data_IF_078776813201
#
_entry.id   IF_078776813201
#
_cell.length_a   1.000
_cell.length_b   1.000
_cell.length_c   1.000
_cell.angle_alpha   90.00
_cell.angle_beta   90.00
_cell.angle_gamma   90.00
#
_symmetry.space_group_name_H-M   'P 1'
#
loop_
_entity.id
_entity.type
_entity.pdbx_description
1 polymer ?
#
# COMPACT_ATOMS: atom_id res chain seq x y z
N UNK A 1 5.19 -9.72 -15.41
CA UNK A 1 4.99 -9.83 -14.11
C UNK A 1 3.84 -8.80 -13.67
N UNK A 2 3.01 -8.94 -12.56
CA UNK A 2 2.10 -8.30 -12.18
C UNK A 2 2.39 -7.46 -10.54
N UNK A 3 2.64 -6.58 -10.31
CA UNK A 3 3.17 -5.72 -8.93
C UNK A 3 1.58 -5.55 -8.81
N UNK A 4 1.55 -5.66 -7.17
CA UNK A 4 0.45 -4.59 -6.31
C UNK A 4 1.04 -4.31 -5.29
N UNK A 5 1.69 -3.01 -5.34
CA UNK A 5 2.08 -1.75 -4.30
C UNK A 5 1.05 -0.99 -3.33
N UNK A 6 0.66 -1.31 -2.38
CA UNK A 6 -0.38 -1.12 -1.12
C UNK A 6 0.63 -0.10 -0.32
N UNK A 7 0.10 1.25 -0.05
CA UNK A 7 0.51 1.84 1.02
C UNK A 7 -0.73 2.99 1.34
N UNK A 8 -0.80 3.74 2.65
CA UNK A 8 -1.32 3.94 3.53
C UNK A 8 -1.34 5.26 3.96
N UNK A 9 -0.37 6.21 4.09
CA UNK A 9 0.27 7.04 4.65
C UNK A 9 1.32 8.37 3.77
N UNK A 10 1.67 9.49 4.23
CA UNK A 10 2.29 10.29 3.47
C UNK A 10 3.69 9.76 3.70
N UNK A 11 4.55 9.17 4.73
CA UNK A 11 6.05 8.92 4.46
C UNK A 11 6.01 7.39 3.35
N UNK A 12 4.86 6.73 3.61
CA UNK A 12 4.81 5.21 2.33
C UNK A 12 4.88 6.20 1.26
N UNK A 13 4.05 6.91 0.60
CA UNK A 13 4.08 7.71 -0.56
C UNK A 13 5.57 8.31 -1.24
N UNK A 14 6.30 9.19 -0.12
CA UNK A 14 7.45 9.87 -0.27
C UNK A 14 8.42 8.47 -0.83
N UNK A 15 8.71 7.80 0.27
CA UNK A 15 9.54 6.55 0.29
C UNK A 15 9.05 5.28 -0.86
N UNK A 16 8.13 5.21 -1.46
CA UNK A 16 7.75 4.03 -2.35
C UNK A 16 7.72 5.26 -3.79
N UNK A 17 7.61 6.26 -3.93
CA UNK A 17 7.93 7.37 -5.11
C UNK A 17 8.67 6.86 -6.09
N UNK A 18 9.76 6.53 -5.42
CA UNK A 18 11.35 5.81 -6.59
C UNK A 18 10.69 4.81 -7.20
N UNK A 19 10.45 4.01 -6.76
CA UNK A 19 9.74 2.58 -6.94
C UNK A 19 8.95 2.16 -7.78
N UNK A 20 7.68 3.33 -7.17
CA UNK A 20 6.56 3.55 -8.72
C UNK A 20 7.12 4.25 -9.89
N UNK A 21 7.88 5.37 -9.68
CA UNK A 21 8.29 5.79 -11.01
C UNK A 21 8.78 4.97 -12.08
N UNK A 22 9.90 3.83 -11.19
CA UNK A 22 10.61 3.34 -12.31
C UNK A 22 9.84 2.06 -12.78
N UNK A 23 8.32 1.34 -12.05
CA UNK A 23 8.19 0.14 -12.30
C UNK A 23 7.32 0.66 -13.76
N UNK A 24 7.29 -0.38 -14.13
CA UNK A 24 5.84 -0.16 -15.63
C UNK A 24 4.54 0.06 -15.36
N UNK A 25 3.90 0.59 -15.80
CA UNK A 25 2.54 1.46 -15.59
C UNK A 25 1.88 0.36 -15.86
N UNK A 26 1.81 -0.60 -16.78
CA UNK A 26 0.68 -1.37 -17.15
C UNK A 26 1.17 -3.07 -16.37
N UNK A 27 2.24 -2.92 -15.68
CA UNK A 27 2.72 -4.41 -14.81
C UNK A 27 2.45 -4.15 -13.50
N UNK A 28 2.24 -2.74 -12.98
CA UNK A 28 2.35 -2.14 -11.41
C UNK A 28 0.93 -1.67 -11.20
N UNK A 29 0.37 -1.65 -9.99
CA UNK A 29 -0.60 -1.31 -9.15
C UNK A 29 -0.39 -0.49 -8.09
N UNK A 30 -0.59 0.49 -8.07
CA UNK A 30 -0.70 1.78 -6.96
C UNK A 30 -2.16 1.38 -5.99
N UNK A 31 -2.06 1.12 -5.12
CA UNK A 31 -3.62 0.62 -3.87
C UNK A 31 -3.34 1.92 -2.41
N UNK A 32 -3.92 2.67 -2.59
CA UNK A 32 -4.28 3.33 -1.81
C UNK A 32 -4.86 3.01 -0.60
N UNK A 33 -4.50 2.77 0.92
CA UNK A 33 -5.91 2.38 1.59
C UNK A 33 -6.53 3.55 2.68
N UNK A 34 -5.84 4.60 2.63
CA UNK A 34 -6.75 5.80 3.27
C UNK A 34 -6.49 5.97 4.55
N UNK A 35 -5.53 5.07 4.67
CA UNK A 35 -5.37 5.25 6.62
C UNK A 35 -4.88 6.46 7.22
N UNK A 36 -4.31 7.99 6.24
CA UNK A 36 -4.38 8.86 6.60
C UNK A 36 -5.86 9.92 6.13
N UNK A 37 -6.14 11.12 6.66
CA UNK A 37 -7.37 11.73 6.70
C UNK A 37 -7.25 12.67 5.60
N UNK A 38 -6.56 13.03 4.79
CA UNK A 38 -5.98 14.11 4.04
C UNK A 38 -5.60 13.71 2.60
N UNK A 39 -6.42 12.94 1.55
CA UNK A 39 -6.52 12.62 0.55
C UNK A 39 -6.24 13.34 -0.53
N UNK A 40 -6.84 15.07 -0.05
CA UNK A 40 -5.95 15.97 -0.82
C UNK A 40 -4.95 16.68 -0.66
N UNK A 41 -4.01 16.33 0.67
CA UNK A 41 -2.85 16.66 1.11
C UNK A 41 -2.04 15.51 0.32
N UNK A 42 -2.51 14.44 0.65
CA UNK A 42 -1.88 12.66 -0.26
C UNK A 42 -1.81 13.38 -1.57
N UNK A 43 -2.94 13.96 -2.47
CA UNK A 43 -2.28 14.38 -3.57
C UNK A 43 -1.79 15.54 -4.34
N UNK A 44 -1.58 16.10 -3.38
CA UNK A 44 -0.41 16.92 -3.66
C UNK A 44 0.79 16.71 -3.57
N UNK A 45 1.11 15.50 -2.92
CA UNK A 45 2.61 15.00 -2.69
C UNK A 45 2.57 13.83 -4.17
N UNK A 46 1.29 13.43 -4.68
CA UNK A 46 1.38 12.48 -5.64
C UNK A 46 1.74 13.53 -6.64
N UNK A 47 0.96 14.63 -6.84
CA UNK A 47 1.40 16.05 -7.79
C UNK A 47 3.15 16.27 -7.99
N UNK A 48 3.24 16.78 -6.68
CA UNK A 48 4.48 17.00 -6.69
C UNK A 48 5.94 16.23 -6.94
N UNK A 49 5.32 15.38 -6.58
CA UNK A 49 6.40 13.83 -6.99
C UNK A 49 6.63 13.43 -8.24
N UNK A 50 5.25 14.08 -9.18
CA UNK A 50 5.30 13.86 -10.35
C UNK A 50 4.70 12.22 -10.15
N UNK A 51 3.94 11.53 -9.52
CA UNK A 51 3.72 10.31 -9.30
C UNK A 51 2.54 10.09 -10.25
N UNK A 52 1.68 9.00 -10.56
CA UNK A 52 0.50 8.60 -11.55
C UNK A 52 -0.17 8.38 -10.03
N UNK A 53 -1.94 8.81 -10.21
CA UNK A 53 -2.43 8.29 -9.48
C UNK A 53 -2.94 7.24 -8.83
N UNK A 54 -3.05 6.54 -7.81
CA UNK A 54 -3.17 5.54 -7.03
C UNK A 54 -4.60 4.53 -8.53
N UNK A 55 -4.44 3.40 -8.47
CA UNK A 55 -5.28 2.94 -9.26
C UNK A 55 -6.60 2.64 -8.60
N UNK A 56 -6.22 2.24 -7.21
CA UNK A 56 -6.99 1.57 -6.08
C UNK A 56 -6.81 2.46 -4.87
N UNK A 57 -8.06 2.67 -4.49
CA UNK A 57 -8.46 3.18 -3.18
C UNK A 57 -9.22 2.63 -2.54
N UNK A 58 -8.96 2.83 -0.80
CA UNK A 58 -10.32 1.67 0.02
C UNK A 58 -10.34 3.20 0.40
N UNK A 59 -11.87 3.54 1.19
CA UNK A 59 -12.29 4.03 1.87
C UNK A 59 -12.23 3.25 3.23
N UNK A 60 -11.17 3.34 4.06
CA UNK A 60 -11.20 3.21 5.10
C UNK A 60 -11.84 3.59 6.36
N UNK A 61 -12.54 3.73 7.41
CA UNK A 61 -12.75 4.26 8.25
C UNK A 61 -11.29 5.04 9.39
N UNK A 62 -11.63 6.49 9.80
CA UNK A 62 -10.80 6.65 10.77
C UNK A 62 -11.07 6.37 12.24
N UNK A 63 -10.91 5.24 12.31
CA UNK A 63 -11.17 4.42 13.13
C UNK A 63 -9.76 4.20 13.88
N UNK A 64 -10.03 3.64 15.27
CA UNK A 64 -8.86 3.13 16.38
C UNK A 64 -8.49 1.89 14.56
N UNK A 65 -6.69 2.33 15.29
CA UNK A 65 -5.70 1.18 14.79
C UNK A 65 -6.37 -0.30 14.55
N UNK A 66 -7.24 -1.04 15.40
CA UNK A 66 -7.33 -2.59 14.98
C UNK A 66 -9.12 -2.46 14.15
N UNK A 67 -9.60 -1.52 14.13
CA UNK A 67 -10.60 -1.61 13.23
C UNK A 67 -9.93 -0.87 11.60
N UNK A 68 -9.17 0.00 11.42
CA UNK A 68 -8.35 0.31 10.13
C UNK A 68 -7.80 -0.79 9.56
N UNK A 69 -7.05 -1.87 10.23
CA UNK A 69 -6.45 -3.10 10.22
C UNK A 69 -7.15 -4.30 9.71
N UNK A 70 -8.45 -4.49 10.18
CA UNK A 70 -9.63 -4.71 9.93
C UNK A 70 -10.28 -4.71 8.91
N UNK A 71 -10.33 -3.68 8.39
CA UNK A 71 -10.96 -3.04 6.99
C UNK A 71 -10.50 -2.87 5.89
N UNK A 72 -8.92 -2.88 6.26
CA UNK A 72 -8.15 -3.22 4.90
C UNK A 72 -8.41 -4.70 4.46
N UNK A 73 -8.08 -5.71 5.40
CA UNK A 73 -8.17 -7.03 5.02
C UNK A 73 -9.32 -7.48 4.48
N UNK A 74 -10.22 -6.98 5.22
CA UNK A 74 -11.58 -7.30 4.37
C UNK A 74 -11.66 -6.41 2.76
N UNK A 75 -11.27 -5.50 2.48
CA UNK A 75 -11.34 -4.70 1.22
C UNK A 75 -10.49 -5.45 0.36
N UNK A 76 -9.15 -5.59 0.91
CA UNK A 76 -7.83 -5.96 -0.27
C UNK A 76 -8.03 -7.12 -0.95
N UNK A 77 -8.54 -8.03 -0.50
CA UNK A 77 -8.97 -9.65 -1.57
C UNK A 77 -9.66 -9.51 -2.79
N UNK A 78 -10.65 -8.40 -2.49
CA UNK A 78 -11.53 -8.15 -3.62
C UNK A 78 -10.43 -7.47 -5.08
N UNK A 79 -9.40 -6.36 -4.66
CA UNK A 79 -8.49 -5.87 -5.36
C UNK A 79 -7.74 -6.75 -5.98
N UNK A 80 -7.00 -7.72 -5.27
CA UNK A 80 -6.21 -8.96 -5.07
C UNK A 80 -6.61 -9.88 -6.47
N UNK A 81 -8.00 -10.34 -6.19
CA UNK A 81 -8.78 -10.94 -7.43
C UNK A 81 -8.90 -10.41 -8.64
N UNK A 82 -8.85 -9.05 -8.84
CA UNK A 82 -8.78 -8.53 -9.69
C UNK A 82 -7.52 -8.37 -10.85
N UNK A 83 -6.60 -7.90 -9.83
CA UNK A 83 -5.37 -7.84 -10.39
C UNK A 83 -4.31 -8.94 -10.58
N UNK A 84 -4.71 -9.93 -9.94
CA UNK A 84 -4.00 -11.09 -9.26
C UNK A 84 -1.88 -10.90 -9.70
N UNK A 85 -1.53 -10.13 -8.54
CA UNK A 85 -0.51 -9.93 -9.17
C UNK A 85 0.33 -11.12 -8.55
N UNK A 86 1.49 -11.19 -9.00
CA UNK A 86 2.89 -11.96 -8.31
C UNK A 86 3.28 -11.51 -6.98
N UNK A 87 3.78 -10.58 -6.93
CA UNK A 87 3.67 -10.31 -5.85
C UNK A 87 2.76 -8.90 -5.18
N UNK A 88 2.94 -8.68 -4.21
CA UNK A 88 2.24 -7.31 -3.46
C UNK A 88 3.66 -6.46 -2.54
N UNK A 89 3.92 -5.46 -2.55
CA UNK A 89 5.29 -4.76 -2.46
C UNK A 89 4.27 -3.68 -1.49
N UNK A 90 4.65 -3.94 0.04
CA UNK A 90 4.76 -3.26 1.32
C UNK A 90 6.02 -2.08 1.72
N UNK A 91 5.75 -1.12 2.54
CA UNK A 91 6.99 -0.53 2.98
C UNK A 91 6.69 -0.14 4.32
N UNK A 92 7.80 -0.65 4.95
CA UNK A 92 8.06 -0.19 6.35
C UNK A 92 6.95 -0.49 7.74
N UNK A 93 6.47 -0.11 8.92
CA UNK A 93 6.14 -0.78 9.70
C UNK A 93 4.61 -0.32 10.16
N UNK A 94 3.68 0.28 9.39
CA UNK A 94 2.00 1.00 9.30
C UNK A 94 1.36 -0.25 9.72
N UNK A 95 0.07 0.48 10.12
CA UNK A 95 -1.17 -0.71 9.87
C UNK A 95 -1.55 -1.29 8.27
N UNK A 96 -1.24 -0.54 7.81
CA UNK A 96 -1.43 -0.84 6.29
C UNK A 96 0.09 -2.03 5.89
N UNK A 97 0.93 -1.66 5.95
CA UNK A 97 1.66 -2.59 6.28
C UNK A 97 1.58 -3.97 6.51
N UNK A 98 0.99 -4.51 8.14
CA UNK A 98 0.56 -4.95 9.07
C UNK A 98 -0.19 -6.35 7.83
N UNK A 99 -1.51 -5.11 7.55
CA UNK A 99 -2.87 -5.80 6.77
C UNK A 99 -2.51 -6.04 5.43
N UNK A 100 -1.52 -5.66 4.65
CA UNK A 100 -1.16 -5.96 3.18
C UNK A 100 -0.68 -6.79 3.34
N UNK A 101 0.66 -7.14 4.17
CA UNK A 101 1.18 -8.56 4.14
C UNK A 101 0.11 -9.86 4.37
N UNK A 102 -0.39 -9.46 5.86
CA UNK A 102 -1.33 -10.65 5.84
C UNK A 102 -2.42 -11.27 4.98
N UNK A 103 -2.84 -10.02 4.72
CA UNK A 103 -3.98 -10.65 3.29
C UNK A 103 -3.08 -10.87 2.10
N UNK A 104 -1.96 -10.87 1.80
CA UNK A 104 -1.03 -11.23 0.66
C UNK A 104 -0.63 -12.42 0.84
N UNK A 105 -0.37 -13.07 1.78
CA UNK A 105 -0.31 -14.51 2.61
C UNK A 105 -1.67 -15.43 2.47
N UNK A 106 -2.15 -14.58 2.87
CA UNK A 106 -3.92 -15.53 3.26
C UNK A 106 -3.96 -15.58 1.92
N UNK A 107 -3.65 -15.17 0.53
CA UNK A 107 -4.24 -14.75 -0.80
C UNK A 107 -2.98 -15.64 -1.85
N UNK A 108 -1.91 -16.12 -0.99
CA UNK A 108 -0.50 -17.09 -1.32
C UNK A 108 0.05 -16.10 -2.39
N UNK A 109 0.26 -14.79 -1.87
CA UNK A 109 0.59 -13.84 -3.22
C UNK A 109 1.89 -13.82 -1.95
N UNK A 110 3.20 -14.03 -2.59
CA UNK A 110 4.69 -13.56 -2.35
C UNK A 110 4.72 -12.22 -1.56
N UNK A 111 4.94 -11.85 -0.56
CA UNK A 111 5.45 -10.28 -0.34
C UNK A 111 6.49 -9.85 -0.25
N UNK A 112 6.85 -9.13 -0.74
CA UNK A 112 8.14 -7.91 -1.14
C UNK A 112 8.12 -6.94 -0.09
N UNK A 113 8.74 -7.00 0.77
CA UNK A 113 8.72 -5.95 2.26
C UNK A 113 10.36 -5.34 2.11
N UNK A 114 9.96 -3.55 1.73
CA UNK A 114 10.34 -2.22 1.74
C UNK A 114 10.91 -1.97 2.64
N UNK A 115 12.30 -1.68 3.32
CA UNK A 115 12.84 -1.11 4.75
C UNK A 115 12.44 -1.94 5.43
N UNK A 116 12.43 -3.57 5.34
CA UNK A 116 12.51 -4.86 6.35
C UNK A 116 13.81 -4.72 7.60
N UNK A 117 14.12 -5.55 8.81
CA UNK A 117 14.66 -5.57 9.25
C UNK A 117 15.49 -4.28 10.58
N UNK A 118 14.54 -3.34 10.11
CA UNK A 118 14.78 -1.99 11.46
C UNK A 118 14.42 -2.43 13.00
N UNK A 119 15.44 -2.07 13.59
CA UNK A 119 15.30 -2.62 14.63
C UNK A 119 15.92 -1.08 15.77
N UNK A 120 15.05 -0.92 16.90
CA UNK A 120 15.26 0.31 17.75
C UNK A 120 16.76 0.05 18.65
N UNK A 121 16.54 -0.64 19.67
CA UNK A 121 17.57 -1.57 20.54
C UNK A 121 17.63 -0.91 21.58
N UNK A 122 16.08 0.04 22.13
CA UNK A 122 16.01 1.00 23.05
C UNK A 122 14.74 -0.04 23.97
#
# INVERSE_FOLDING_TARGET
MKIAIVLGTRPEIIKLAPIINKLNKNNSQVIFTGQHYDYEMSLRFIEQLGLRKPDYSLKISHSDPLTQIGEIISKLPKIFKKIKPDTVIVQGDTNTVLAAALTSLKSEIPVSHIEAGLRSFD
#
